data_IF_068504318018
#
_entry.id   IF_068504318018
#
_cell.length_a   1.000
_cell.length_b   1.000
_cell.length_c   1.000
_cell.angle_alpha   90.00
_cell.angle_beta   90.00
_cell.angle_gamma   90.00
#
_symmetry.space_group_name_H-M   'P 1'
#
loop_
_entity.id
_entity.type
_entity.pdbx_description
1 polymer ?
#
# COMPACT_ATOMS: atom_id res chain seq x y z
N UNK A 1 22.18 30.77 44.46
CA UNK A 1 21.29 30.17 45.05
C UNK A 1 21.29 28.58 43.97
N UNK A 2 21.38 29.00 42.71
CA UNK A 2 21.40 27.95 42.00
C UNK A 2 22.65 26.75 41.62
N UNK A 3 23.67 27.26 41.90
CA UNK A 3 24.83 26.50 41.75
C UNK A 3 24.89 25.44 42.87
N UNK A 4 24.13 25.52 44.16
CA UNK A 4 24.08 24.47 45.15
C UNK A 4 23.70 23.33 44.80
N UNK A 5 22.50 23.73 44.01
CA UNK A 5 21.04 22.07 43.82
C UNK A 5 22.04 21.64 42.46
N UNK A 6 22.51 21.76 41.87
CA UNK A 6 23.56 21.57 40.26
C UNK A 6 24.28 20.24 41.11
N UNK A 7 24.98 21.09 42.01
CA UNK A 7 26.21 19.68 42.69
C UNK A 7 26.16 18.79 43.52
N UNK A 8 24.48 19.05 44.37
CA UNK A 8 23.98 18.03 44.96
C UNK A 8 23.33 17.25 43.81
N UNK A 9 23.70 17.22 42.49
CA UNK A 9 22.53 16.17 41.54
C UNK A 9 23.48 15.46 41.05
N UNK A 10 24.53 15.96 40.95
CA UNK A 10 25.71 15.58 40.37
C UNK A 10 26.75 14.56 41.37
N UNK A 11 26.36 14.60 42.66
CA UNK A 11 27.31 13.85 43.84
C UNK A 11 26.34 12.15 44.09
N UNK A 12 25.50 11.93 43.47
CA UNK A 12 24.54 10.98 44.13
C UNK A 12 24.48 9.72 43.16
N UNK A 13 25.28 9.01 43.11
CA UNK A 13 25.93 7.87 42.21
C UNK A 13 24.90 6.86 42.04
N UNK A 14 23.93 7.20 42.74
CA UNK A 14 22.26 6.76 42.91
C UNK A 14 21.15 7.31 41.42
N UNK A 15 21.52 8.16 41.78
CA UNK A 15 20.95 8.86 40.32
C UNK A 15 21.72 9.20 38.99
N UNK A 16 23.04 9.17 39.32
CA UNK A 16 23.99 9.12 37.64
C UNK A 16 22.77 7.75 37.04
N UNK A 17 23.22 6.37 37.95
CA UNK A 17 22.82 5.16 37.32
C UNK A 17 21.03 5.11 36.49
N UNK A 18 20.55 5.80 37.19
CA UNK A 18 18.96 6.31 36.93
C UNK A 18 19.01 7.01 35.80
N UNK A 19 19.91 8.05 35.37
CA UNK A 19 20.09 8.60 34.09
C UNK A 19 20.79 7.98 32.67
N UNK A 20 21.48 7.37 33.36
CA UNK A 20 22.25 6.74 31.95
C UNK A 20 21.22 5.43 31.47
N UNK A 21 20.51 4.63 32.79
CA UNK A 21 19.42 3.51 32.14
C UNK A 21 18.50 4.91 31.37
N UNK A 22 18.09 5.74 31.63
CA UNK A 22 17.08 6.50 31.23
C UNK A 22 17.01 6.88 29.67
N UNK A 23 18.79 7.55 29.29
CA UNK A 23 19.72 7.93 28.37
C UNK A 23 19.55 6.62 27.22
N UNK A 24 20.23 5.24 27.85
CA UNK A 24 20.16 4.44 27.44
C UNK A 24 18.78 3.44 26.97
N UNK A 25 17.46 3.91 27.70
CA UNK A 25 16.20 2.80 26.94
C UNK A 25 15.34 4.15 25.54
N UNK A 26 15.82 5.38 25.61
CA UNK A 26 15.48 5.89 24.77
C UNK A 26 15.38 5.43 23.41
N UNK A 27 16.89 5.12 22.72
CA UNK A 27 17.29 4.52 21.60
C UNK A 27 16.64 3.06 20.96
N UNK A 28 16.82 2.58 22.35
CA UNK A 28 15.59 1.39 22.52
C UNK A 28 14.18 1.52 22.21
N UNK A 29 13.30 2.05 22.56
CA UNK A 29 12.40 2.85 22.38
C UNK A 29 12.43 3.04 20.93
N UNK A 30 13.04 4.18 20.46
CA UNK A 30 12.75 4.20 19.03
C UNK A 30 12.95 3.19 18.14
N UNK A 31 14.08 2.19 18.66
CA UNK A 31 14.71 1.16 17.24
C UNK A 31 13.22 0.32 17.33
N UNK A 32 12.27 -0.09 18.28
CA UNK A 32 11.21 -1.07 18.48
C UNK A 32 10.05 -0.29 17.98
N UNK A 33 9.87 1.21 17.79
CA UNK A 33 8.93 1.85 17.16
C UNK A 33 9.04 1.45 15.75
N UNK A 34 10.42 1.86 15.55
CA UNK A 34 10.89 1.80 14.03
C UNK A 34 10.53 0.52 13.59
N UNK A 35 10.81 -0.70 14.04
CA UNK A 35 10.28 -1.90 13.67
C UNK A 35 8.76 -2.14 13.58
N UNK A 36 8.13 -1.81 14.60
CA UNK A 36 6.93 -1.89 14.44
C UNK A 36 6.52 -0.85 13.24
N UNK A 37 6.89 0.10 12.71
CA UNK A 37 6.12 0.66 11.75
C UNK A 37 6.73 0.23 10.18
N UNK A 38 7.96 -0.34 10.39
CA UNK A 38 8.59 -1.16 8.76
C UNK A 38 7.71 -2.51 8.80
N UNK A 39 7.06 -3.57 10.12
CA UNK A 39 6.23 -4.57 10.39
C UNK A 39 4.98 -3.66 9.50
N UNK A 40 4.33 -2.85 9.99
CA UNK A 40 3.11 -2.65 9.72
C UNK A 40 3.17 -2.23 7.88
N UNK A 41 4.08 -1.27 7.69
CA UNK A 41 4.26 -0.98 6.17
C UNK A 41 4.29 -2.23 5.23
N UNK A 42 5.22 -3.26 5.88
CA UNK A 42 5.17 -4.58 5.15
C UNK A 42 4.29 -5.32 4.81
N UNK A 43 3.19 -4.70 6.43
CA UNK A 43 2.04 -6.08 6.14
C UNK A 43 0.84 -5.55 5.05
N UNK A 44 0.97 -4.21 5.18
CA UNK A 44 0.00 -3.46 4.32
C UNK A 44 0.19 -3.73 3.01
N UNK A 45 1.52 -4.09 2.84
CA UNK A 45 1.88 -4.01 1.44
C UNK A 45 1.75 -5.57 0.73
N UNK A 46 1.84 -6.40 1.46
CA UNK A 46 1.46 -8.18 1.19
C UNK A 46 0.06 -8.09 1.27
N UNK A 47 -0.58 -7.23 1.74
CA UNK A 47 -1.89 -7.05 1.72
C UNK A 47 -2.92 -6.46 0.36
N UNK A 48 -1.90 -5.35 -0.05
CA UNK A 48 -2.33 -5.48 -1.56
C UNK A 48 -1.79 -5.87 -2.55
N UNK A 49 -0.73 -6.71 -2.48
CA UNK A 49 -0.56 -7.63 -3.62
C UNK A 49 -1.56 -8.92 -3.32
N UNK A 50 -1.80 -9.15 -2.45
CA UNK A 50 -3.46 -10.30 -2.05
C UNK A 50 -4.17 -9.60 -3.04
N UNK A 51 -4.82 -8.94 -2.26
CA UNK A 51 -6.20 -7.80 -2.72
C UNK A 51 -6.29 -7.83 -4.30
N UNK A 52 -5.01 -6.97 -4.76
CA UNK A 52 -5.25 -6.58 -6.48
C UNK A 52 -5.14 -8.01 -7.02
N UNK A 53 -4.34 -8.46 -6.87
CA UNK A 53 -4.46 -10.07 -7.80
C UNK A 53 -5.52 -10.90 -7.83
N UNK A 54 -6.01 -11.28 -6.09
CA UNK A 54 -7.90 -11.70 -6.52
C UNK A 54 -8.72 -10.89 -7.53
N UNK A 55 -8.80 -9.96 -6.87
CA UNK A 55 -9.44 -8.88 -7.59
C UNK A 55 -10.01 -8.76 -8.75
N UNK A 56 -8.82 -8.20 -9.57
CA UNK A 56 -8.10 -8.40 -10.79
C UNK A 56 -8.54 -9.82 -11.55
N UNK A 57 -8.30 -11.05 -11.08
CA UNK A 57 -8.41 -12.42 -11.10
C UNK A 57 -10.53 -12.25 -11.25
N UNK A 58 -10.53 -11.69 -10.79
CA UNK A 58 -11.99 -11.50 -10.39
C UNK A 58 -13.06 -11.25 -11.76
N UNK A 59 -11.98 -9.98 -11.55
CA UNK A 59 -12.61 -9.04 -13.00
C UNK A 59 -12.76 -9.72 -14.26
N UNK A 60 -11.01 -9.86 -14.44
CA UNK A 60 -10.96 -10.77 -16.06
C UNK A 60 -11.77 -11.82 -16.36
N UNK A 61 -12.23 -12.51 -15.22
CA UNK A 61 -12.85 -14.05 -15.57
C UNK A 61 -14.80 -13.68 -15.65
N UNK A 62 -15.11 -12.63 -15.67
CA UNK A 62 -16.66 -12.27 -15.12
C UNK A 62 -16.78 -11.47 -16.48
N UNK A 63 -17.61 -11.66 -17.21
CA UNK A 63 -18.17 -11.06 -18.69
C UNK A 63 -18.84 -9.66 -18.07
N UNK A 64 -17.98 -8.33 -18.81
CA UNK A 64 -18.84 -7.28 -18.18
C UNK A 64 -18.63 -6.49 -19.90
N UNK A 65 -19.67 -5.81 -20.33
CA UNK A 65 -19.66 -4.70 -21.69
C UNK A 65 -18.77 -4.02 -21.19
N UNK A 66 -18.43 -2.82 -20.18
CA UNK A 66 -18.27 -1.42 -20.18
C UNK A 66 -17.01 -1.37 -19.23
N UNK A 67 -16.32 -0.70 -19.28
CA UNK A 67 -15.16 -0.18 -18.24
C UNK A 67 -15.89 -0.03 -16.70
N UNK A 68 -16.83 0.74 -16.80
CA UNK A 68 -17.67 0.80 -15.47
C UNK A 68 -17.71 -0.34 -14.43
N UNK A 69 -18.41 -1.53 -15.85
CA UNK A 69 -18.70 -2.74 -14.99
C UNK A 69 -17.36 -3.72 -14.45
N UNK A 70 -16.14 -3.42 -15.22
CA UNK A 70 -15.40 -4.16 -14.76
C UNK A 70 -14.37 -3.24 -13.59
N UNK A 71 -14.10 -1.84 -13.36
CA UNK A 71 -13.99 -1.09 -12.76
C UNK A 71 -15.07 -1.64 -11.14
N UNK A 72 -16.37 -1.17 -11.14
CA UNK A 72 -16.88 -2.25 -10.09
C UNK A 72 -16.72 -3.37 -9.52
N UNK A 73 -16.84 -4.25 -10.44
CA UNK A 73 -16.09 -5.64 -10.03
C UNK A 73 -15.13 -5.51 -9.07
N UNK A 74 -14.03 -5.22 -10.08
CA UNK A 74 -12.50 -4.76 -9.45
C UNK A 74 -12.85 -4.43 -8.25
N UNK A 75 -13.59 -3.14 -7.65
CA UNK A 75 -13.54 -2.04 -6.72
C UNK A 75 -14.48 -2.81 -5.50
N UNK A 76 -15.73 -3.56 -6.06
CA UNK A 76 -15.87 -4.46 -5.06
C UNK A 76 -15.49 -5.60 -4.25
N UNK A 77 -14.59 -6.50 -5.42
CA UNK A 77 -13.65 -7.59 -5.21
C UNK A 77 -12.69 -7.12 -4.25
N UNK A 78 -12.30 -5.95 -4.39
CA UNK A 78 -10.95 -5.30 -3.76
C UNK A 78 -11.50 -5.04 -1.91
N UNK A 79 -12.68 -5.08 -2.21
CA UNK A 79 -13.27 -4.33 -1.00
C UNK A 79 -13.45 -5.05 0.49
N UNK A 80 -14.00 -6.30 -0.34
CA UNK A 80 -14.02 -7.75 0.44
C UNK A 80 -12.71 -8.49 0.26
N UNK A 81 -12.05 -8.19 0.11
CA UNK A 81 -10.61 -8.70 0.17
C UNK A 81 -9.99 -8.06 1.45
N UNK A 82 -10.51 -6.72 1.24
CA UNK A 82 -9.40 -5.56 2.22
C UNK A 82 -10.30 -5.54 3.63
N UNK A 83 -11.78 -5.71 3.29
CA UNK A 83 -12.47 -5.55 4.81
C UNK A 83 -11.95 -7.08 5.50
N UNK A 84 -11.79 -8.21 4.73
CA UNK A 84 -11.70 -9.46 5.15
C UNK A 84 -10.23 -9.30 6.25
N UNK A 85 -9.26 -8.33 5.87
CA UNK A 85 -7.64 -8.73 6.78
C UNK A 85 -7.73 -7.07 7.33
N UNK A 86 -8.83 -6.23 7.78
CA UNK A 86 -9.00 -5.42 8.88
C UNK A 86 -9.04 -4.07 8.74
N UNK A 87 -9.87 -3.73 9.51
CA UNK A 87 -10.16 -2.20 9.96
C UNK A 87 -8.99 -1.33 9.70
N UNK A 88 -7.49 -1.38 9.96
CA UNK A 88 -6.82 -0.94 9.68
C UNK A 88 -6.19 -0.12 8.41
N UNK A 89 -6.44 -0.48 7.71
CA UNK A 89 -6.57 -0.25 5.72
C UNK A 89 -7.09 0.43 5.58
N UNK A 90 -8.67 0.37 6.08
CA UNK A 90 -10.09 1.02 4.81
C UNK A 90 -10.62 1.94 6.03
N UNK A 91 -10.10 2.27 7.44
CA UNK A 91 -10.48 3.08 7.58
C UNK A 91 -10.55 4.72 6.85
N UNK A 92 -9.75 5.15 6.19
CA UNK A 92 -9.79 6.39 5.17
C UNK A 92 -9.95 6.32 3.65
N UNK A 93 -10.52 5.32 2.72
CA UNK A 93 -10.67 5.52 1.35
C UNK A 93 -9.23 5.63 0.38
N UNK A 94 -8.46 5.53 1.32
CA UNK A 94 -7.27 5.82 0.59
C UNK A 94 -6.58 5.47 -0.28
N UNK A 95 -7.60 4.70 -1.09
CA UNK A 95 -6.89 4.18 -2.56
C UNK A 95 -7.69 4.82 -3.42
N UNK A 96 -6.92 4.78 -4.70
CA UNK A 96 -7.24 5.43 -5.74
C UNK A 96 -6.73 3.60 -7.11
N UNK A 97 -8.23 3.76 -7.87
CA UNK A 97 -7.95 2.15 -8.46
C UNK A 97 -8.53 2.91 -10.09
N UNK A 98 -7.53 2.32 -11.19
CA UNK A 98 -7.44 2.78 -12.04
C UNK A 98 -7.78 1.31 -13.19
N UNK A 99 -8.55 1.44 -14.15
CA UNK A 99 -8.65 0.44 -15.08
C UNK A 99 -8.66 0.72 -16.63
N UNK A 100 -7.66 -0.08 -17.18
CA UNK A 100 -7.58 0.63 -18.08
C UNK A 100 -7.03 -1.14 -19.57
N UNK A 101 -7.83 -0.69 -20.97
CA UNK A 101 -7.46 -1.56 -21.44
C UNK A 101 -6.38 -1.54 -22.73
N UNK A 102 -6.03 -2.26 -23.63
CA UNK A 102 -5.08 -2.39 -24.73
C UNK A 102 -4.70 -3.63 -25.70
N UNK A 103 -5.25 -3.01 -26.77
CA UNK A 103 -4.80 -4.15 -27.98
C UNK A 103 -3.72 -4.80 -27.86
N UNK A 104 -2.36 -4.73 -27.50
CA UNK A 104 -0.93 -5.20 -27.78
C UNK A 104 0.09 -4.76 -26.86
N UNK A 105 1.11 -5.20 -26.54
CA UNK A 105 1.98 -5.24 -25.80
C UNK A 105 2.76 -4.24 -26.39
N UNK A 106 2.81 -3.41 -27.92
CA UNK A 106 3.35 -3.00 -28.10
C UNK A 106 2.72 -1.68 -27.49
N UNK A 107 1.46 -1.49 -27.85
CA UNK A 107 0.70 -0.58 -26.95
C UNK A 107 0.45 0.31 -25.65
N UNK A 108 1.03 -1.08 -24.58
CA UNK A 108 1.11 -0.65 -23.86
C UNK A 108 2.51 -0.36 -23.13
N UNK A 109 3.53 -0.52 -24.09
CA UNK A 109 4.98 0.74 -24.17
C UNK A 109 4.97 1.39 -24.43
N UNK A 110 4.02 1.98 -25.37
CA UNK A 110 3.70 3.52 -25.96
C UNK A 110 2.97 3.81 -25.20
N UNK A 111 2.24 3.93 -23.83
CA UNK A 111 1.10 4.48 -23.67
C UNK A 111 0.03 4.56 -23.50
N UNK A 112 -0.46 3.28 -24.94
CA UNK A 112 -1.54 3.79 -25.50
C UNK A 112 -2.61 3.00 -24.99
N UNK A 113 -3.69 3.31 -24.36
CA UNK A 113 -4.71 3.16 -23.34
C UNK A 113 -6.11 3.11 -23.93
N UNK A 114 -7.08 2.08 -23.82
CA UNK A 114 -8.55 2.82 -23.76
C UNK A 114 -9.15 2.39 -23.13
N UNK A 115 -9.93 3.35 -22.44
CA UNK A 115 -11.18 3.04 -21.74
C UNK A 115 -12.46 2.69 -21.89
N UNK A 116 -12.82 1.92 -23.02
CA UNK A 116 -13.68 0.84 -23.60
C UNK A 116 -13.34 -0.69 -23.04
N UNK A 117 -14.03 -1.70 -22.67
CA UNK A 117 -13.54 -2.89 -23.11
C UNK A 117 -13.52 -3.95 -24.10
N UNK A 118 -14.45 -3.38 -24.77
CA UNK A 118 -14.67 -3.98 -26.42
C UNK A 118 -13.61 -3.87 -27.38
N UNK A 119 -13.40 -5.29 -27.51
CA UNK A 119 -12.64 -5.73 -28.48
C UNK A 119 -10.88 -5.23 -27.85
N UNK A 120 -10.74 -5.03 -26.60
CA UNK A 120 -9.19 -4.94 -25.99
C UNK A 120 -8.97 -5.95 -24.95
N UNK A 121 -8.26 -6.73 -25.49
CA UNK A 121 -8.04 -8.10 -25.06
C UNK A 121 -7.15 -8.29 -23.68
N UNK A 122 -6.45 -6.77 -23.55
CA UNK A 122 -5.55 -6.52 -22.61
C UNK A 122 -6.41 -5.70 -21.00
N UNK A 123 -6.59 -6.24 -19.74
CA UNK A 123 -6.60 -5.63 -18.74
C UNK A 123 -5.75 -5.21 -18.03
N UNK A 124 -5.54 -3.74 -17.46
CA UNK A 124 -4.49 -2.93 -16.52
C UNK A 124 -5.01 -2.70 -15.62
N UNK A 125 -4.93 -3.12 -14.30
CA UNK A 125 -5.27 -3.01 -13.46
C UNK A 125 -4.36 -2.28 -12.18
N UNK A 126 -4.70 -1.10 -11.92
CA UNK A 126 -3.85 0.05 -11.07
C UNK A 126 -4.07 0.00 -9.82
N UNK A 127 -3.65 -0.34 -8.60
CA UNK A 127 -4.12 0.37 -7.67
C UNK A 127 -3.08 0.97 -6.74
N UNK A 128 -3.24 2.26 -6.57
CA UNK A 128 -2.65 3.22 -5.93
C UNK A 128 -3.09 3.51 -4.73
N UNK A 129 -2.27 3.03 -3.08
CA UNK A 129 -2.44 3.40 -2.00
C UNK A 129 -1.72 4.21 -1.57
N UNK A 130 -2.55 5.30 -0.52
CA UNK A 130 -1.82 6.42 0.06
C UNK A 130 -1.63 6.06 1.66
N UNK A 131 -0.15 5.88 2.16
CA UNK A 131 0.46 5.40 3.28
C UNK A 131 0.16 6.35 4.17
N UNK A 132 -0.46 6.54 5.41
CA UNK A 132 -0.12 7.13 6.55
C UNK A 132 0.74 6.56 7.53
N UNK A 133 1.79 6.98 7.70
CA UNK A 133 2.78 6.75 9.24
C UNK A 133 1.94 7.01 10.30
N UNK A 134 2.00 5.86 11.71
CA UNK A 134 1.59 6.45 12.72
C UNK A 134 2.60 6.89 13.63
N UNK A 135 3.73 6.32 13.60
CA UNK A 135 4.97 6.12 14.80
C UNK A 135 6.21 7.18 14.05
N UNK A 136 6.43 6.63 13.25
CA UNK A 136 7.71 7.70 12.28
C UNK A 136 6.85 8.77 11.09
N UNK A 137 7.53 9.88 11.14
CA UNK A 137 7.34 10.53 9.86
C UNK A 137 7.80 9.86 8.90
N UNK A 138 7.91 8.87 8.33
CA UNK A 138 8.44 8.57 6.56
C UNK A 138 7.63 9.43 5.52
N UNK A 139 8.15 10.02 4.69
CA UNK A 139 7.76 10.68 3.47
C UNK A 139 6.88 10.15 2.57
N UNK A 140 5.69 10.53 2.94
CA UNK A 140 4.39 9.82 2.15
C UNK A 140 4.83 9.66 0.65
N UNK A 141 5.33 10.48 -0.30
CA UNK A 141 5.82 10.48 -1.36
C UNK A 141 6.54 8.90 -1.73
N UNK A 142 7.76 8.76 -0.81
CA UNK A 142 8.20 7.46 -1.00
C UNK A 142 7.73 6.48 -0.64
N UNK A 143 7.02 6.67 -0.01
CA UNK A 143 5.87 5.53 0.71
C UNK A 143 4.68 4.71 -0.36
N UNK A 144 4.20 5.83 -0.99
CA UNK A 144 3.11 5.95 -1.74
C UNK A 144 3.52 5.18 -3.15
N UNK A 145 4.89 5.75 -3.23
CA UNK A 145 5.37 4.66 -4.91
C UNK A 145 6.17 3.42 -4.48
N UNK A 146 5.87 2.79 -3.69
CA UNK A 146 6.57 1.43 -3.32
C UNK A 146 4.98 0.46 -2.96
N UNK A 147 3.25 1.40 -2.90
CA UNK A 147 2.65 0.88 -2.69
C UNK A 147 1.45 0.80 -3.84
N UNK A 148 2.35 1.78 -5.03
CA UNK A 148 1.52 1.32 -6.08
C UNK A 148 1.86 -0.08 -6.88
N UNK A 149 0.80 -0.45 -7.04
CA UNK A 149 0.57 -1.95 -7.74
C UNK A 149 -0.33 -1.85 -9.21
N UNK A 150 0.15 -3.00 -10.10
CA UNK A 150 -0.37 -2.58 -11.44
C UNK A 150 -0.32 -4.44 -11.42
N UNK A 151 -1.42 -4.21 -12.48
CA UNK A 151 -1.39 -6.08 -12.74
C UNK A 151 -2.26 -6.24 -13.85
N UNK A 152 -1.82 -7.06 -14.97
CA UNK A 152 -1.78 -6.95 -16.11
C UNK A 152 -2.58 -8.19 -16.52
N UNK A 153 -3.72 -8.86 -17.27
CA UNK A 153 -4.09 -9.84 -17.67
C UNK A 153 -5.06 -9.73 -19.14
N UNK A 154 -4.78 -10.84 -19.85
CA UNK A 154 -5.52 -11.03 -20.70
C UNK A 154 -7.24 -11.54 -20.02
N UNK A 155 -7.85 -10.85 -20.96
CA UNK A 155 -9.53 -10.87 -20.61
C UNK A 155 -10.16 -12.27 -21.25
N UNK A 156 -10.83 -13.14 -20.62
CA UNK A 156 -10.92 -14.08 -20.87
C UNK A 156 -12.21 -14.38 -21.89
N UNK A 157 -12.74 -13.36 -21.97
CA UNK A 157 -14.28 -13.32 -23.31
C UNK A 157 -13.40 -12.61 -24.14
N UNK A 158 -12.19 -11.90 -24.05
CA UNK A 158 -12.06 -11.10 -24.68
C UNK A 158 -10.11 -12.01 -26.03
N UNK A 159 -10.05 -13.22 -24.97
CA UNK A 159 -8.69 -13.39 -25.68
C UNK A 159 -8.64 -14.42 -26.66
N UNK A 160 -9.69 -14.30 -27.51
CA UNK A 160 -9.26 -14.50 -29.18
C UNK A 160 -9.18 -13.69 -29.91
N UNK A 161 -8.95 -12.16 -29.06
CA UNK A 161 -8.29 -10.84 -30.49
C UNK A 161 -7.42 -10.78 -29.96
N UNK A 162 -6.55 -11.12 -28.81
CA UNK A 162 -5.18 -11.24 -28.26
C UNK A 162 -4.29 -11.83 -29.29
N UNK A 163 -3.62 -10.28 -29.90
CA UNK A 163 -2.26 -10.83 -30.86
C UNK A 163 -0.81 -10.46 -30.20
N UNK A 164 0.04 -11.81 -30.12
CA UNK A 164 1.32 -11.40 -29.70
C UNK A 164 2.14 -10.77 -30.47
#
# INVERSE_FOLDING_TARGET
>A
MMGHIFKRLCGDSKGSAVLELALGIIPILFLLISIAEASRFIYTSNILDLAISNAAKKAKNTKASNQSDYHNIFEESLNQQMGSFGHIITTNNNFMLEVKFSDSLSDLITDNYYYNADNHPIGIYRLNYSYQPIFIPISSSWANSLLSREVIFVQEYERSLFKA
#
